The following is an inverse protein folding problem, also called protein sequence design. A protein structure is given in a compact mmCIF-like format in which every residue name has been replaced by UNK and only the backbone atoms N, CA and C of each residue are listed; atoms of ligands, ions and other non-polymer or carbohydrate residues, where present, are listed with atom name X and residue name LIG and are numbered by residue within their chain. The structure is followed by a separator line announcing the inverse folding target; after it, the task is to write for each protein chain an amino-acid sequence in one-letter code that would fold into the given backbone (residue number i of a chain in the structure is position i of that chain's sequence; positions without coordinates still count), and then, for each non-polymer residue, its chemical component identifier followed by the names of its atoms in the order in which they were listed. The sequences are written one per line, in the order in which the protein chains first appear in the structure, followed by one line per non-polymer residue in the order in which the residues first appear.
data_IF_110258418366
#
_entry.id   IF_110258418366
#
_cell.length_a   1.000
_cell.length_b   1.000
_cell.length_c   1.000
_cell.angle_alpha   90.00
_cell.angle_beta   90.00
_cell.angle_gamma   90.00
#
_symmetry.space_group_name_H-M   'P 1'
#
loop_
_entity.id
_entity.type
_entity.pdbx_description
1 polymer ?
#
# COMPACT_ATOMS: atom_id res chain seq x y z
N UNK A 1 -4.43 -4.49 13.39
CA UNK A 1 -3.54 -5.16 12.63
C UNK A 1 -2.48 -4.31 11.69
N UNK A 2 -1.30 -5.19 12.11
CA UNK A 2 -0.20 -4.11 11.38
C UNK A 2 0.09 -4.30 9.82
N UNK A 3 0.44 -3.08 9.33
CA UNK A 3 0.71 -2.85 8.04
C UNK A 3 2.42 -2.69 7.81
N UNK A 4 2.48 -3.38 6.68
CA UNK A 4 4.00 -2.22 6.46
C UNK A 4 3.35 -1.82 4.69
N UNK A 5 3.53 -0.06 5.00
CA UNK A 5 3.27 0.77 4.56
C UNK A 5 4.16 1.93 3.46
N UNK A 6 4.20 1.64 2.37
CA UNK A 6 4.69 2.79 1.26
C UNK A 6 4.52 3.30 0.35
N UNK A 7 4.35 4.89 0.22
CA UNK A 7 4.20 5.71 -0.33
C UNK A 7 4.90 5.24 -1.72
N UNK A 8 4.19 5.38 -2.98
CA UNK A 8 4.55 5.21 -4.26
C UNK A 8 4.89 6.12 -5.48
N UNK A 9 5.66 6.05 -6.17
CA UNK A 9 5.57 6.97 -7.38
C UNK A 9 4.72 6.58 -8.36
N UNK A 10 3.49 5.92 -8.16
CA UNK A 10 2.68 6.10 -9.20
C UNK A 10 1.44 6.72 -9.73
N UNK A 11 1.02 6.87 -11.25
CA UNK A 11 0.21 7.81 -11.96
C UNK A 11 -1.47 7.56 -10.88
N UNK A 12 -1.23 6.12 -11.17
CA UNK A 12 -2.50 5.86 -10.24
C UNK A 12 -2.75 5.49 -9.34
N UNK A 13 -1.59 4.20 -8.22
CA UNK A 13 -1.22 4.39 -6.59
C UNK A 13 -0.93 5.00 -5.89
N UNK A 14 -1.33 5.48 -5.03
CA UNK A 14 -0.94 6.17 -4.03
C UNK A 14 0.00 5.54 -2.59
N UNK A 15 -0.67 4.74 -2.11
CA UNK A 15 0.12 4.11 -1.09
C UNK A 15 -0.23 2.38 -1.47
N UNK A 16 0.67 1.68 -1.13
CA UNK A 16 0.74 0.32 -1.12
C UNK A 16 0.61 -0.03 0.59
N UNK A 17 -0.14 -0.83 0.65
CA UNK A 17 0.67 -1.43 2.54
C UNK A 17 0.16 -3.21 2.66
N UNK A 18 0.85 -3.81 2.91
CA UNK A 18 0.80 -5.43 3.53
C UNK A 18 0.96 -5.98 4.64
N UNK A 19 0.23 -6.83 5.39
CA UNK A 19 0.09 -7.52 6.19
C UNK A 19 0.34 -9.21 6.16
N UNK A 20 2.31 -8.74 6.71
CA UNK A 20 2.26 -10.76 7.11
C UNK A 20 0.98 -11.37 7.50
N UNK A 21 0.61 -11.02 8.70
CA UNK A 21 -0.25 -11.58 9.70
C UNK A 21 -1.27 -12.28 8.99
N UNK A 22 -2.06 -11.53 7.88
CA UNK A 22 -3.35 -11.76 6.72
C UNK A 22 -2.92 -12.08 5.58
N UNK A 23 -1.89 -12.03 5.42
CA UNK A 23 -1.26 -11.99 3.75
C UNK A 23 -2.09 -11.16 3.08
N UNK A 24 -2.37 -10.01 3.49
CA UNK A 24 -3.26 -9.07 2.83
C UNK A 24 -2.58 -7.70 2.11
N UNK A 25 -2.73 -7.59 0.88
CA UNK A 25 -1.95 -6.42 -0.13
C UNK A 25 -3.25 -5.42 -0.02
N UNK A 26 -3.11 -3.83 0.70
CA UNK A 26 -3.76 -3.36 0.62
C UNK A 26 -3.24 -2.15 0.25
N UNK A 27 -4.44 -1.29 -1.37
CA UNK A 27 -3.71 -0.34 -1.75
C UNK A 27 -4.97 0.59 -2.40
N UNK A 28 -4.32 1.61 -1.73
CA UNK A 28 -4.76 3.29 -1.72
C UNK A 28 -4.84 3.71 -3.48
N UNK A 29 -5.71 3.94 -4.13
CA UNK A 29 -5.73 4.71 -5.33
C UNK A 29 -5.76 6.05 -5.60
N UNK A 30 -5.13 6.70 -6.35
CA UNK A 30 -5.24 8.58 -6.30
C UNK A 30 -6.36 9.23 -6.38
N UNK A 31 -7.91 8.13 -6.72
CA UNK A 31 -8.76 8.76 -6.89
C UNK A 31 -9.80 8.43 -5.36
N UNK A 32 -8.95 8.06 -4.42
CA UNK A 32 -9.18 7.88 -2.90
C UNK A 32 -10.28 6.82 -2.65
N UNK A 33 -9.95 5.45 -3.76
CA UNK A 33 -10.60 4.57 -3.32
C UNK A 33 -9.76 3.73 -2.68
N UNK A 34 -9.93 2.65 -1.72
CA UNK A 34 -9.31 1.26 -1.22
C UNK A 34 -9.55 0.06 -1.34
N UNK A 35 -8.92 -0.82 -1.57
CA UNK A 35 -8.86 -2.31 -1.98
C UNK A 35 -7.72 -3.16 -0.81
N UNK A 36 -8.63 -3.97 -0.65
CA UNK A 36 -7.55 -5.38 -0.17
C UNK A 36 -8.01 -6.61 -1.02
N UNK A 37 -6.25 -6.98 -1.22
CA UNK A 37 -6.08 -8.07 -1.92
C UNK A 37 -6.11 -9.47 -1.09
N UNK A 38 -6.65 -10.44 -1.12
CA UNK A 38 -6.54 -11.30 0.36
C UNK A 38 -5.47 -12.42 -0.56
N UNK A 39 -4.69 -13.54 0.04
CA UNK A 39 -3.65 -14.48 0.04
C UNK A 39 -2.49 -14.20 -0.50
N UNK A 40 -2.43 -12.74 -0.95
CA UNK A 40 -0.97 -12.35 -1.67
C UNK A 40 0.18 -12.73 -1.28
N UNK A 41 1.08 -13.58 -1.57
CA UNK A 41 2.43 -13.96 -0.94
C UNK A 41 3.23 -12.42 -0.78
N UNK A 42 4.04 -12.82 0.25
CA UNK A 42 4.98 -11.43 0.40
C UNK A 42 5.91 -11.11 -0.63
N UNK A 43 6.00 -11.88 -1.56
CA UNK A 43 6.82 -12.19 -2.56
C UNK A 43 6.54 -11.04 -4.19
N UNK A 44 4.84 -11.16 -3.95
CA UNK A 44 4.32 -10.28 -4.89
C UNK A 44 4.20 -9.35 -4.57
N UNK A 45 4.12 -8.98 -3.20
CA UNK A 45 4.29 -7.45 -2.85
C UNK A 45 6.15 -6.98 -2.80
N UNK A 46 6.52 -7.70 -2.44
CA UNK A 46 8.20 -7.22 -2.43
C UNK A 46 8.31 -6.87 -4.63
N UNK A 47 7.87 -7.91 -5.18
CA UNK A 47 8.13 -7.54 -6.66
C UNK A 47 7.36 -6.42 -7.07
N UNK A 48 5.77 -6.29 -6.66
CA UNK A 48 5.58 -5.20 -6.81
C UNK A 48 6.18 -3.74 -7.10
N UNK A 49 6.85 -3.55 -5.57
CA UNK A 49 7.44 -2.48 -4.92
C UNK A 49 8.81 -2.23 -5.92
N UNK A 50 9.90 -3.36 -6.10
CA UNK A 50 10.59 -3.20 -6.94
C UNK A 50 10.49 -3.23 -8.66
N UNK A 51 8.98 -3.28 -8.53
CA UNK A 51 8.77 -3.55 -10.37
C UNK A 51 9.06 -1.73 -11.34
N UNK A 52 9.05 -1.93 -12.20
CA UNK A 52 9.87 -1.00 -12.93
C UNK A 52 8.42 0.19 -13.32
N UNK A 53 7.44 -0.49 -13.14
CA UNK A 53 6.06 -0.14 -13.57
C UNK A 53 5.39 -0.75 -12.64
N UNK A 54 4.71 -0.08 -11.73
CA UNK A 54 3.91 -0.41 -10.34
C UNK A 54 2.11 -0.40 -10.83
N UNK A 55 2.22 0.67 -11.85
CA UNK A 55 0.79 0.20 -12.24
C UNK A 55 0.66 -0.98 -13.58
N UNK A 56 1.77 -1.12 -14.27
CA UNK A 56 1.24 -2.32 -14.93
C UNK A 56 1.65 -3.87 -13.98
N UNK A 57 2.48 -4.15 -13.39
CA UNK A 57 2.50 -5.38 -12.45
C UNK A 57 1.31 -5.66 -11.40
N UNK A 58 0.62 -4.49 -11.12
CA UNK A 58 -0.57 -3.68 -10.36
C UNK A 58 -1.61 -4.84 -11.20
N UNK A 59 -1.59 -4.41 -12.28
CA UNK A 59 -2.80 -5.15 -13.28
C UNK A 59 -2.45 -6.61 -13.21
N UNK A 60 -1.39 -7.26 -13.17
CA UNK A 60 -1.36 -8.96 -13.25
C UNK A 60 -2.13 -9.19 -11.48
N UNK A 61 -1.81 -8.46 -10.15
CA UNK A 61 -2.23 -8.90 -9.01
C UNK A 61 -3.97 -8.46 -9.42
N UNK A 62 -4.32 -7.62 -9.77
CA UNK A 62 -6.08 -7.11 -10.05
C UNK A 62 -6.47 -8.83 -10.29
N UNK A 63 -5.84 -9.52 -11.38
CA UNK A 63 -6.15 -10.22 -12.48
C UNK A 63 -6.32 -11.47 -11.78
N UNK A 64 -5.20 -11.68 -10.53
CA UNK A 64 -5.47 -13.03 -9.83
C UNK A 64 -5.60 -13.14 -8.66
N UNK A 65 -5.45 -11.99 -7.80
CA UNK A 65 -6.54 -12.18 -6.77
C UNK A 65 -7.80 -11.60 -5.86
N UNK A 66 -8.56 -12.33 -5.74
CA UNK A 66 -9.67 -11.64 -5.02
C UNK A 66 -9.51 -10.52 -4.13
N UNK A 67 -10.58 -9.48 -4.16
CA UNK A 67 -10.56 -8.68 -3.92
C UNK A 67 -11.90 -8.35 -3.26
N UNK A 68 -11.53 -7.01 -2.15
CA UNK A 68 -12.67 -6.34 -1.61
C UNK A 68 -12.71 -5.04 -1.53
N UNK A 69 -13.55 -4.32 -1.74
CA UNK A 69 -13.92 -2.69 -1.24
C UNK A 69 -13.85 -1.97 -0.01
N UNK A 70 -12.58 -1.04 0.15
CA UNK A 70 -12.96 -0.75 1.53
C UNK A 70 -13.98 0.43 1.63
N UNK A 71 -14.28 0.81 2.58
CA UNK A 71 -15.02 1.92 3.27
C UNK A 71 -14.27 2.78 3.04
N UNK A 72 -14.45 4.15 2.48
CA UNK A 72 -14.04 5.54 2.39
C UNK A 72 -13.29 5.98 3.84
N UNK A 73 -14.43 5.59 4.96
CA UNK A 73 -13.17 5.81 6.22
C UNK A 73 -12.05 4.79 6.52
N UNK A 74 -12.01 3.92 6.41
CA UNK A 74 -11.25 2.88 6.31
C UNK A 74 -9.69 3.24 5.83
N UNK A 75 -10.00 3.30 3.98
CA UNK A 75 -8.80 3.94 3.63
C UNK A 75 -8.45 5.46 3.49
N UNK A 76 -8.91 5.97 3.83
CA UNK A 76 -8.86 7.36 4.60
C UNK A 76 -7.69 7.22 5.71
N UNK A 77 -8.68 6.47 6.79
CA UNK A 77 -7.63 6.35 7.95
C UNK A 77 -6.03 5.60 7.98
N UNK A 78 -6.29 5.17 6.86
CA UNK A 78 -5.27 4.04 6.71
C UNK A 78 -4.17 5.02 5.81
N UNK A 79 -4.60 5.87 4.58
CA UNK A 79 -3.46 7.05 4.22
C UNK A 79 -2.99 7.95 5.20
N UNK A 80 -4.07 8.04 6.05
CA UNK A 80 -3.64 9.57 7.00
C UNK A 80 -2.22 8.89 7.81
N UNK A 81 -2.66 7.48 8.48
CA UNK A 81 -1.44 6.86 9.24
C UNK A 81 -0.62 6.74 8.60
N UNK A 82 -0.24 6.43 7.59
CA UNK A 82 0.87 6.20 6.85
C UNK A 82 1.55 7.59 6.53
N UNK A 83 1.29 8.46 6.06
CA UNK A 83 1.48 9.90 6.34
C UNK A 83 1.95 10.09 6.72
N UNK A 84 1.19 10.40 8.20
CA UNK A 84 2.07 11.16 9.83
C UNK A 84 3.33 10.40 10.07
N UNK A 85 2.92 8.53 9.95
CA UNK A 85 4.49 7.87 10.36
C UNK A 85 5.56 7.62 9.60
N UNK A 86 5.57 8.85 8.44
CA UNK A 86 6.38 9.05 7.26
C UNK A 86 6.82 10.45 7.21
N UNK A 87 5.91 11.26 7.45
CA UNK A 87 6.14 12.54 8.40
C UNK A 87 7.38 12.56 9.60
N UNK A 88 6.98 11.88 10.26
CA UNK A 88 7.31 11.68 11.71
C UNK A 88 8.58 11.51 11.42
N UNK A 89 8.87 10.11 11.09
CA UNK A 89 10.24 9.00 10.57
C UNK A 89 11.42 9.97 9.96
N UNK A 90 10.95 11.40 9.40
CA UNK A 90 11.48 12.18 8.07
C UNK A 90 12.25 12.85 9.83
N UNK A 91 11.98 13.87 10.19
CA UNK A 91 12.16 14.81 11.04
C UNK A 91 12.63 13.90 12.15
N UNK A 92 12.78 12.72 12.47
CA UNK A 92 13.40 11.97 13.53
C UNK A 92 14.84 12.06 12.70
N UNK A 93 15.27 11.43 11.63
CA UNK A 93 16.40 11.74 11.10
C UNK A 93 17.15 12.95 11.07
N UNK A 94 16.21 14.04 10.55
CA UNK A 94 16.44 15.08 10.85
C UNK A 94 17.42 15.95 11.92
N UNK A 95 16.33 15.54 12.99
CA UNK A 95 16.95 15.91 14.51
C UNK A 95 18.57 15.39 14.99
N UNK A 96 18.79 13.80 14.09
CA UNK A 96 19.48 12.74 14.46
C UNK A 96 20.82 13.41 13.46
N UNK A 97 21.11 13.89 12.37
CA UNK A 97 22.04 14.21 11.52
C UNK A 97 22.78 15.70 11.96
#
# INVERSE_FOLDING_TARGET
MIYEAALVNSTAIRLIGYSVVTNTLRVIFRSGSGYDYSNVPVEVFEELLAAESIGTYFQLIRATYQFERLSRVAAQDFLFSAIAQAEFTRLQIEVAA
#
